data_IF_009102694160
#
_entry.id   IF_009102694160
#
_cell.length_a   1.000
_cell.length_b   1.000
_cell.length_c   1.000
_cell.angle_alpha   90.00
_cell.angle_beta   90.00
_cell.angle_gamma   90.00
#
_symmetry.space_group_name_H-M   'P 1'
#
loop_
_entity.id
_entity.type
_entity.pdbx_description
1 polymer ?
#
# COMPACT_ATOMS: atom_id res chain seq x y z
N UNK A 1 11.10 8.06 -20.94
CA UNK A 1 10.51 8.05 -19.36
C UNK A 1 11.77 7.54 -18.60
N UNK A 2 12.46 8.29 -17.54
CA UNK A 2 12.95 8.18 -16.52
C UNK A 2 12.75 6.75 -15.66
N UNK A 3 13.34 6.26 -15.07
CA UNK A 3 12.85 5.32 -13.89
C UNK A 3 14.17 4.80 -12.78
N UNK A 4 13.49 5.00 -11.77
CA UNK A 4 14.72 4.91 -10.21
C UNK A 4 14.90 3.33 -10.07
N UNK A 5 15.57 3.03 -10.15
CA UNK A 5 16.03 1.20 -10.24
C UNK A 5 16.30 1.04 -8.03
N UNK A 6 15.87 0.25 -7.59
CA UNK A 6 15.63 0.27 -6.04
C UNK A 6 16.32 -1.28 -5.95
N UNK A 7 17.63 -1.31 -5.59
CA UNK A 7 18.05 -2.66 -5.02
C UNK A 7 17.96 -3.25 -3.97
N UNK A 8 17.02 -4.25 -4.06
CA UNK A 8 16.42 -4.61 -2.30
C UNK A 8 17.06 -5.86 -1.77
N UNK A 9 17.95 -5.92 -0.48
CA UNK A 9 18.53 -7.24 -0.36
C UNK A 9 17.93 -7.81 0.61
N UNK A 10 17.87 -9.19 -0.28
CA UNK A 10 17.09 -10.02 0.18
C UNK A 10 17.27 -10.85 1.31
N UNK A 11 18.63 -10.57 2.02
CA UNK A 11 19.15 -11.02 3.35
C UNK A 11 18.99 -10.18 4.77
N UNK A 12 18.43 -8.38 4.03
CA UNK A 12 18.39 -7.70 4.80
C UNK A 12 16.39 -7.69 5.37
N UNK A 13 15.74 -8.14 4.55
CA UNK A 13 14.15 -8.60 4.73
C UNK A 13 14.09 -9.27 5.67
N UNK A 14 13.49 -8.52 6.97
CA UNK A 14 13.30 -9.57 8.00
C UNK A 14 12.20 -11.24 8.08
N UNK A 15 13.36 -12.09 8.74
CA UNK A 15 12.61 -13.31 8.23
C UNK A 15 11.57 -13.38 8.74
N UNK A 16 11.29 -12.80 9.94
CA UNK A 16 9.82 -12.72 9.98
C UNK A 16 8.41 -12.36 9.65
N UNK A 17 8.75 -11.86 8.39
CA UNK A 17 7.69 -11.99 7.56
C UNK A 17 7.35 -12.76 6.39
N UNK A 18 8.27 -14.00 6.34
CA UNK A 18 7.98 -14.91 5.64
C UNK A 18 8.34 -16.64 6.36
N UNK A 19 7.48 -17.04 6.58
CA UNK A 19 7.39 -18.65 6.38
C UNK A 19 9.17 -19.09 5.96
N UNK A 20 10.15 -19.14 6.49
CA UNK A 20 11.17 -20.29 5.80
C UNK A 20 11.14 -21.50 5.45
N UNK A 21 10.20 -21.51 4.86
CA UNK A 21 9.85 -23.05 4.30
C UNK A 21 9.59 -23.02 3.34
N UNK A 22 8.70 -22.08 2.71
CA UNK A 22 8.08 -21.24 1.79
C UNK A 22 8.42 -20.28 0.92
N UNK A 23 9.55 -19.28 1.35
CA UNK A 23 9.96 -17.92 1.46
C UNK A 23 9.88 -17.33 -0.07
N UNK A 24 10.39 -18.43 -1.13
CA UNK A 24 10.64 -18.06 -2.31
C UNK A 24 9.26 -17.69 -3.04
N UNK A 25 8.10 -18.53 -2.84
CA UNK A 25 7.17 -18.34 -3.09
C UNK A 25 6.27 -17.26 -2.55
N UNK A 26 6.33 -16.86 -0.99
CA UNK A 26 6.08 -15.79 -0.04
C UNK A 26 6.56 -14.24 -1.05
N UNK A 27 8.07 -14.53 -1.30
CA UNK A 27 8.47 -13.13 -2.23
C UNK A 27 7.62 -12.73 -3.28
N UNK A 28 8.05 -14.02 -4.34
CA UNK A 28 7.12 -13.90 -5.56
C UNK A 28 5.43 -13.31 -5.45
N UNK A 29 4.51 -14.03 -4.54
CA UNK A 29 3.47 -13.43 -4.36
C UNK A 29 3.34 -11.99 -3.64
N UNK A 30 4.23 -11.88 -2.80
CA UNK A 30 4.49 -10.18 -2.65
C UNK A 30 4.81 -9.58 -3.68
N UNK A 31 5.59 -9.88 -4.66
CA UNK A 31 6.08 -9.37 -5.73
C UNK A 31 4.93 -8.58 -6.46
N UNK A 32 3.98 -10.12 -6.99
CA UNK A 32 3.26 -10.05 -7.49
C UNK A 32 1.77 -9.17 -7.09
N UNK A 33 1.47 -8.82 -5.56
CA UNK A 33 0.48 -8.23 -5.08
C UNK A 33 1.28 -6.66 -5.51
N UNK A 34 2.58 -6.42 -5.54
CA UNK A 34 3.33 -5.30 -5.82
C UNK A 34 2.48 -4.51 -7.03
N UNK A 35 3.08 -5.30 -7.99
CA UNK A 35 2.79 -4.97 -9.32
C UNK A 35 0.99 -4.49 -9.41
N UNK A 36 0.28 -5.35 -8.83
CA UNK A 36 -0.52 -4.57 -8.96
C UNK A 36 -1.73 -3.33 -8.49
N UNK A 37 -0.47 -2.45 -7.63
CA UNK A 37 -0.50 -1.51 -6.95
C UNK A 37 -0.70 -0.51 -7.91
N UNK A 38 -1.17 1.04 -8.15
CA UNK A 38 -1.47 1.89 -9.17
C UNK A 38 -2.26 3.17 -8.29
N UNK A 39 -1.41 3.95 -8.34
CA UNK A 39 -2.06 5.29 -8.34
C UNK A 39 -2.89 5.59 -9.38
N UNK A 40 -4.72 6.15 -8.49
CA UNK A 40 -5.60 6.20 -9.12
C UNK A 40 -6.19 7.81 -9.58
N UNK A 41 -5.88 8.37 -10.69
CA UNK A 41 -6.20 9.41 -10.41
C UNK A 41 -7.61 9.73 -11.37
N UNK A 42 -8.76 10.05 -11.02
CA UNK A 42 -10.03 10.96 -11.76
C UNK A 42 -9.63 12.29 -11.82
N UNK A 43 -10.01 11.86 -13.44
CA UNK A 43 -9.74 13.21 -14.30
C UNK A 43 -10.99 13.70 -14.30
N UNK A 44 -11.78 13.61 -13.65
CA UNK A 44 -13.44 14.04 -13.53
C UNK A 44 -14.36 14.22 -14.54
N UNK A 45 -15.53 14.48 -14.63
CA UNK A 45 -16.42 14.44 -16.33
C UNK A 45 -15.44 15.65 -17.28
N UNK A 46 -16.52 15.64 -18.71
CA UNK A 46 -16.22 16.02 -20.00
C UNK A 46 -17.34 16.48 -19.77
N UNK A 47 -17.29 17.21 -20.92
CA UNK A 47 -18.63 18.69 -20.64
C UNK A 47 -19.79 17.78 -21.14
N UNK A 48 -19.86 16.43 -21.66
CA UNK A 48 -20.75 15.48 -22.21
C UNK A 48 -21.17 14.06 -20.58
N UNK A 49 -20.48 14.64 -19.93
CA UNK A 49 -20.63 13.68 -18.46
C UNK A 49 -19.67 12.35 -18.52
N UNK A 50 -19.21 12.39 -19.34
CA UNK A 50 -17.81 11.29 -19.50
C UNK A 50 -17.06 11.15 -18.56
N UNK A 51 -16.29 10.46 -17.45
CA UNK A 51 -15.83 10.28 -16.79
C UNK A 51 -14.42 9.95 -17.15
N UNK A 52 -13.17 10.85 -17.43
CA UNK A 52 -11.70 10.89 -17.24
C UNK A 52 -11.24 9.95 -16.53
N UNK A 53 -10.04 8.83 -16.88
CA UNK A 53 -9.46 8.42 -15.83
C UNK A 53 -7.73 8.26 -16.33
N UNK A 54 -7.01 8.01 -15.11
CA UNK A 54 -5.47 8.07 -15.44
C UNK A 54 -5.25 6.88 -14.60
N UNK A 55 -4.13 5.92 -14.73
CA UNK A 55 -4.13 4.64 -13.97
C UNK A 55 -1.74 4.93 -14.04
N UNK A 56 -1.47 4.57 -12.79
CA UNK A 56 0.19 4.61 -13.09
C UNK A 56 0.35 3.65 -11.93
N UNK A 57 0.94 2.99 -12.70
CA UNK A 57 1.17 1.89 -12.15
C UNK A 57 2.51 1.89 -11.27
N UNK A 58 2.39 1.34 -9.95
CA UNK A 58 3.71 2.04 -8.23
C UNK A 58 5.19 1.37 -9.12
N UNK A 59 5.10 0.10 -9.67
CA UNK A 59 5.70 -0.89 -9.78
C UNK A 59 6.35 -1.59 -11.30
N UNK A 60 6.60 -1.01 -11.97
CA UNK A 60 6.31 -1.39 -13.43
C UNK A 60 7.12 -2.42 -13.77
N UNK A 61 8.16 -3.26 -13.18
CA UNK A 61 8.92 -3.81 -13.10
C UNK A 61 9.70 -4.46 -11.48
N UNK A 62 9.67 -5.93 -11.26
CA UNK A 62 10.30 -5.97 -10.19
C UNK A 62 10.69 -7.68 -11.09
N UNK A 63 12.04 -7.58 -10.74
CA UNK A 63 13.00 -9.00 -11.04
C UNK A 63 13.56 -9.73 -10.59
N UNK A 64 13.81 -10.98 -9.97
CA UNK A 64 14.98 -11.91 -8.74
C UNK A 64 15.08 -12.65 -9.78
N UNK A 65 16.34 -12.51 -9.53
CA UNK A 65 17.14 -14.45 -10.66
C UNK A 65 18.19 -14.70 -9.74
N UNK A 66 17.79 -15.65 -8.91
CA UNK A 66 19.19 -16.24 -7.87
C UNK A 66 20.13 -16.50 -9.39
N UNK A 67 20.31 -16.86 -10.15
CA UNK A 67 21.14 -17.68 -10.75
C UNK A 67 22.41 -16.03 -11.07
N UNK A 68 21.86 -15.04 -11.22
CA UNK A 68 22.66 -13.93 -11.59
C UNK A 68 23.11 -13.14 -10.37
N UNK A 69 21.69 -12.82 -10.05
CA UNK A 69 21.78 -11.94 -8.36
C UNK A 69 21.10 -12.59 -7.14
N UNK A 70 21.56 -13.28 -6.50
CA UNK A 70 21.00 -14.19 -5.71
C UNK A 70 20.36 -12.93 -3.88
N UNK A 71 21.58 -12.02 -4.43
CA UNK A 71 21.40 -11.35 -3.10
C UNK A 71 20.56 -10.08 -3.02
N UNK A 72 20.16 -9.85 -4.63
CA UNK A 72 18.94 -8.50 -4.33
C UNK A 72 17.97 -8.81 -5.58
N UNK A 73 16.73 -8.44 -4.99
CA UNK A 73 15.45 -7.93 -6.07
C UNK A 73 15.70 -6.60 -6.72
N UNK A 74 15.50 -6.57 -7.71
CA UNK A 74 15.16 -5.19 -8.75
C UNK A 74 13.89 -5.08 -8.87
N UNK A 75 13.70 -3.57 -8.61
CA UNK A 75 12.17 -2.92 -8.27
C UNK A 75 13.00 -2.10 -8.78
N UNK A 76 11.76 -1.89 -10.14
CA UNK A 76 12.01 -0.16 -11.24
C UNK A 76 10.46 0.30 -11.25
N UNK A 77 10.37 1.86 -10.23
CA UNK A 77 9.49 2.25 -10.05
C UNK A 77 9.62 3.32 -10.97
N UNK A 78 8.17 4.38 -11.74
CA UNK A 78 8.26 5.04 -12.45
C UNK A 78 8.73 6.54 -11.82
N UNK A 79 9.10 7.50 -12.21
CA UNK A 79 9.70 9.04 -12.30
C UNK A 79 8.17 9.92 -11.92
N UNK A 80 7.14 9.36 -12.29
CA UNK A 80 6.11 9.92 -12.37
C UNK A 80 5.28 9.53 -10.53
N UNK A 81 5.79 8.15 -10.45
CA UNK A 81 5.31 7.74 -8.85
C UNK A 81 6.44 9.11 -7.63
N UNK A 82 7.53 9.28 -8.13
CA UNK A 82 8.66 9.54 -7.10
C UNK A 82 7.57 11.20 -6.76
N UNK A 83 7.14 11.68 -7.65
CA UNK A 83 6.42 13.07 -7.38
C UNK A 83 5.34 12.83 -6.52
N UNK A 84 4.80 11.67 -6.50
CA UNK A 84 3.16 11.24 -5.58
C UNK A 84 3.82 10.87 -4.46
N UNK A 85 4.68 10.80 -4.34
CA UNK A 85 5.83 9.58 -2.84
C UNK A 85 6.24 10.85 -2.34
N UNK A 86 7.22 11.80 -2.53
CA UNK A 86 7.55 12.79 -1.69
C UNK A 86 6.39 14.02 -1.83
N UNK A 87 5.36 14.08 -1.13
CA UNK A 87 4.75 14.79 -1.34
C UNK A 87 5.08 15.90 -0.33
N UNK A 88 4.87 17.47 -0.66
CA UNK A 88 5.76 18.45 -0.69
C UNK A 88 4.36 19.73 0.28
N UNK A 89 3.36 19.34 1.02
CA UNK A 89 2.45 19.71 1.50
C UNK A 89 1.53 18.84 2.83
N UNK A 90 2.04 17.41 3.03
CA UNK A 90 0.95 16.49 3.34
C UNK A 90 1.72 15.34 2.75
N UNK A 91 2.39 14.45 4.37
CA UNK A 91 3.03 13.13 4.02
C UNK A 91 2.76 13.00 5.46
N UNK A 92 2.56 11.63 5.23
CA UNK A 92 2.74 10.46 6.32
C UNK A 92 3.56 9.87 6.78
N UNK A 93 4.25 9.34 7.70
CA UNK A 93 5.54 8.73 7.78
C UNK A 93 5.28 7.57 9.04
N UNK A 94 5.29 6.28 8.63
CA UNK A 94 4.88 4.87 9.42
C UNK A 94 6.22 4.70 9.62
N UNK A 95 6.05 4.05 11.08
CA UNK A 95 6.96 3.23 11.75
C UNK A 95 7.42 1.61 10.89
N UNK A 96 8.38 1.32 10.59
CA UNK A 96 8.92 0.17 9.63
C UNK A 96 8.62 -0.74 10.58
N UNK A 97 9.25 -0.66 11.58
CA UNK A 97 9.36 -1.87 12.76
C UNK A 97 7.87 -2.05 13.14
N UNK A 98 7.12 -0.74 13.33
CA UNK A 98 5.94 -1.25 13.85
C UNK A 98 4.98 -1.51 12.89
N UNK A 99 4.91 -1.29 11.56
CA UNK A 99 4.27 -1.81 10.53
C UNK A 99 4.51 -3.26 10.39
N UNK A 100 5.79 -4.17 10.65
CA UNK A 100 7.10 -5.27 10.89
C UNK A 100 5.63 -5.89 11.86
N UNK A 101 5.28 -5.25 13.38
CA UNK A 101 4.54 -5.97 14.17
C UNK A 101 3.28 -6.26 14.09
N UNK A 102 2.55 -5.40 12.93
CA UNK A 102 1.15 -5.23 12.73
C UNK A 102 0.62 -6.70 11.88
N UNK A 103 0.51 -7.55 12.46
CA UNK A 103 0.29 -9.17 11.30
C UNK A 103 -0.80 -8.99 10.87
N UNK A 104 -1.71 -7.50 10.89
CA UNK A 104 -3.03 -8.07 10.09
C UNK A 104 -2.94 -6.51 8.85
N UNK A 105 -3.40 -6.51 8.10
CA UNK A 105 -3.56 -5.46 6.41
C UNK A 105 -4.66 -4.71 7.05
N UNK A 106 -5.57 -4.54 7.85
CA UNK A 106 -6.54 -3.81 8.95
C UNK A 106 -5.72 -3.22 9.78
N UNK A 107 -4.66 -3.58 10.37
CA UNK A 107 -4.10 -2.90 11.65
C UNK A 107 -3.09 -2.04 10.43
N UNK A 108 -2.53 -2.59 9.71
CA UNK A 108 -1.40 -1.40 9.07
C UNK A 108 -2.10 -0.21 8.51
N UNK A 109 -3.59 -0.51 8.06
CA UNK A 109 -4.50 0.45 7.42
C UNK A 109 -5.19 1.16 8.36
N UNK A 110 -5.15 0.61 9.36
CA UNK A 110 -5.77 1.73 10.70
C UNK A 110 -4.53 2.70 11.19
N UNK A 111 -3.25 2.33 11.44
CA UNK A 111 -2.13 2.65 11.85
C UNK A 111 -1.75 3.91 10.74
N UNK A 112 -1.99 3.78 9.38
CA UNK A 112 -1.37 4.84 8.36
C UNK A 112 -2.96 5.45 8.02
N UNK A 113 -4.03 5.38 8.79
CA UNK A 113 -5.07 6.13 8.81
C UNK A 113 -4.93 7.24 10.08
N UNK A 114 -4.58 6.56 11.58
CA UNK A 114 -3.65 7.82 11.84
C UNK A 114 -2.52 8.45 12.21
N UNK A 115 -1.46 8.13 11.53
CA UNK A 115 -0.76 8.81 10.82
C UNK A 115 -0.59 9.78 10.62
N UNK A 116 -1.65 9.43 9.25
CA UNK A 116 -2.42 10.79 8.47
C UNK A 116 -2.76 11.93 8.88
N UNK A 117 -3.68 11.50 10.21
CA UNK A 117 -3.43 12.78 11.04
C UNK A 117 -2.89 12.93 12.48
N UNK A 118 -1.75 12.44 12.31
CA UNK A 118 -0.70 12.73 13.22
C UNK A 118 -0.47 14.25 13.77
N UNK A 119 -0.59 14.99 13.27
CA UNK A 119 -0.53 16.69 13.46
C UNK A 119 -1.70 17.48 13.71
N UNK A 120 -2.96 16.10 13.82
CA UNK A 120 -4.21 17.09 14.72
C UNK A 120 -4.56 15.86 15.79
N UNK A 121 -4.72 16.69 17.01
CA UNK A 121 -4.44 15.50 18.53
C UNK A 121 -6.02 14.70 18.26
N UNK A 122 -7.09 15.45 17.73
CA UNK A 122 -8.18 14.82 17.70
C UNK A 122 -9.06 15.00 16.32
N UNK A 123 -9.23 14.16 15.71
CA UNK A 123 -9.86 14.33 14.69
C UNK A 123 -11.06 13.55 14.24
N UNK A 124 -12.02 14.27 13.79
CA UNK A 124 -13.10 13.42 13.33
C UNK A 124 -13.29 12.55 12.37
N UNK A 125 -13.68 11.34 11.84
CA UNK A 125 -14.13 10.49 10.60
C UNK A 125 -15.09 9.83 10.30
N UNK A 126 -15.93 10.29 9.14
CA UNK A 126 -16.95 9.72 9.33
C UNK A 126 -17.38 8.04 9.16
N UNK A 127 -18.45 7.54 9.16
CA UNK A 127 -17.85 5.93 9.13
C UNK A 127 -17.78 5.25 7.67
N UNK A 128 -18.18 5.98 6.83
CA UNK A 128 -17.93 5.96 4.96
C UNK A 128 -16.92 6.33 4.76
N UNK A 129 -16.53 7.14 5.21
CA UNK A 129 -14.48 7.53 5.04
C UNK A 129 -13.74 6.86 5.76
N UNK A 130 -13.87 6.46 6.65
CA UNK A 130 -13.51 4.97 7.40
C UNK A 130 -13.40 3.93 6.42
N UNK A 131 -14.61 3.66 5.93
CA UNK A 131 -15.06 1.90 5.77
C UNK A 131 -13.78 2.31 3.84
N UNK A 132 -14.02 3.74 3.50
CA UNK A 132 -13.36 3.79 2.53
C UNK A 132 -11.82 3.76 2.04
N UNK A 133 -11.30 3.92 3.47
CA UNK A 133 -9.49 4.43 3.26
C UNK A 133 -9.37 3.00 4.15
N UNK A 134 -10.04 1.92 4.56
CA UNK A 134 -9.49 0.44 5.24
C UNK A 134 -10.11 -0.45 4.16
N UNK A 135 -10.45 0.48 2.72
CA UNK A 135 -10.86 -1.20 1.31
C UNK A 135 -11.99 -1.76 1.81
N UNK A 136 -13.06 -1.28 2.47
CA UNK A 136 -14.18 -2.18 2.69
C UNK A 136 -15.62 -1.48 1.66
N UNK A 137 -15.26 -0.46 0.79
CA UNK A 137 -16.57 0.35 0.42
C UNK A 137 -16.68 -0.26 -0.83
N UNK A 138 -16.13 -0.13 -1.96
CA UNK A 138 -15.85 -1.09 -3.56
C UNK A 138 -16.66 -2.49 -3.32
N UNK A 139 -16.41 -3.18 -2.26
CA UNK A 139 -16.64 -4.96 -1.73
C UNK A 139 -17.89 -4.61 -1.19
N UNK A 140 -18.45 -3.67 -0.58
CA UNK A 140 -19.91 -3.24 0.20
C UNK A 140 -19.82 -4.69 0.94
N UNK A 141 -18.46 -4.95 1.62
CA UNK A 141 -18.45 -5.50 3.27
C UNK A 141 -18.72 -4.84 4.10
N UNK A 142 -19.19 -5.27 5.19
CA UNK A 142 -19.47 -4.96 6.04
C UNK A 142 -20.19 -3.32 6.08
N UNK A 143 -21.51 -3.27 5.54
CA UNK A 143 -22.14 -2.06 5.31
C UNK A 143 -22.71 -1.57 6.85
N UNK A 144 -22.82 -2.01 7.39
CA UNK A 144 -23.64 -1.36 9.04
C UNK A 144 -22.28 -1.20 10.00
N UNK A 145 -22.03 -0.21 10.94
CA UNK A 145 -21.04 -0.46 11.77
C UNK A 145 -20.97 -0.85 12.93
N UNK A 146 -22.32 -1.97 13.33
CA UNK A 146 -22.04 -2.84 14.60
C UNK A 146 -20.60 -4.24 13.79
N UNK A 147 -20.97 -4.57 12.77
CA UNK A 147 -20.28 -5.72 11.72
C UNK A 147 -18.75 -5.09 11.15
N UNK A 148 -18.97 -3.97 11.18
CA UNK A 148 -17.76 -3.24 10.56
C UNK A 148 -16.96 -2.80 11.84
N UNK A 149 -16.93 -2.45 12.99
CA UNK A 149 -16.67 -2.47 14.22
C UNK A 149 -16.23 -3.52 15.03
N UNK A 150 -17.14 -4.72 15.21
CA UNK A 150 -16.28 -6.07 15.36
C UNK A 150 -15.75 -6.80 15.10
N UNK A 151 -15.72 -6.87 13.64
CA UNK A 151 -15.17 -7.87 13.10
C UNK A 151 -13.43 -7.07 11.99
N UNK A 152 -13.38 -5.87 11.72
CA UNK A 152 -12.77 -5.29 11.51
C UNK A 152 -11.68 -4.20 12.46
N UNK A 153 -12.36 -3.15 13.26
CA UNK A 153 -11.70 -2.35 13.79
C UNK A 153 -11.06 -2.33 15.37
N UNK A 154 -12.25 -3.52 15.88
CA UNK A 154 -11.87 -3.97 17.47
C UNK A 154 -10.41 -5.05 17.23
N UNK A 155 -10.43 -5.92 16.26
CA UNK A 155 -9.34 -6.69 16.03
C UNK A 155 -8.13 -6.27 15.83
N UNK A 156 -8.01 -4.94 14.73
CA UNK A 156 -7.26 -4.10 14.22
C UNK A 156 -6.65 -3.37 14.97
#
# INVERSE_FOLDING_TARGET
MESIIIRVPVNKIDSKLFDPSNRSKQLRDAAEGLMDMRVRNYIGPNKQGQMGFDFISMFPRITYNPTDDKDHIIVKVQSEIYEEMVPIQSYAQLDLKLLEALTTGNAQRLYAIFKSYAFKPKFTISFESLRRQMGFFESNTYPQWKYFNSQVLKPA
#
